data_IF_231196678209
#
_entry.id   IF_231196678209
#
_cell.length_a   1.000
_cell.length_b   1.000
_cell.length_c   1.000
_cell.angle_alpha   90.00
_cell.angle_beta   90.00
_cell.angle_gamma   90.00
#
_symmetry.space_group_name_H-M   'P 1'
#
loop_
_entity.id
_entity.type
_entity.pdbx_description
1 polymer ?
#
# COMPACT_ATOMS: atom_id res chain seq x y z
N UNK A 1 -27.99 -7.16 1.43
CA UNK A 1 -26.42 -6.79 1.61
C UNK A 1 -26.12 -6.26 2.33
N UNK A 2 -24.86 -6.35 2.96
CA UNK A 2 -24.26 -6.23 4.32
C UNK A 2 -23.03 -5.11 3.92
N UNK A 3 -22.95 -3.76 4.49
CA UNK A 3 -21.75 -3.23 3.97
C UNK A 3 -21.45 -2.21 5.06
N UNK A 4 -19.94 -2.08 4.98
CA UNK A 4 -19.39 -1.24 6.39
C UNK A 4 -17.80 -0.74 5.73
N UNK A 5 -18.05 0.48 6.33
CA UNK A 5 -16.31 0.79 6.16
C UNK A 5 -15.79 1.70 7.16
N UNK A 6 -14.84 1.52 7.53
CA UNK A 6 -14.01 2.30 8.68
C UNK A 6 -13.38 3.41 8.82
N UNK A 7 -12.68 4.45 8.53
CA UNK A 7 -11.56 5.08 8.17
C UNK A 7 -10.88 5.30 9.17
N UNK A 8 -9.80 5.59 9.40
CA UNK A 8 -8.71 5.74 10.79
C UNK A 8 -7.92 6.63 10.13
N UNK A 9 -6.84 7.01 10.86
CA UNK A 9 -5.21 7.73 10.68
C UNK A 9 -4.87 6.60 11.06
N UNK A 10 -3.53 6.01 10.00
CA UNK A 10 -2.80 4.95 10.28
C UNK A 10 -1.41 5.89 10.49
N UNK A 11 -0.96 6.79 9.71
CA UNK A 11 0.19 7.68 10.00
C UNK A 11 -0.20 8.94 10.48
N UNK A 12 0.74 9.92 11.31
CA UNK A 12 0.88 11.58 11.01
C UNK A 12 2.25 11.58 11.61
N UNK A 13 2.84 12.43 10.44
CA UNK A 13 4.10 13.14 11.04
C UNK A 13 4.15 14.54 10.76
N UNK A 14 5.44 15.37 10.65
CA UNK A 14 5.18 16.36 10.37
C UNK A 14 4.85 16.69 8.46
N UNK A 15 5.15 15.63 7.65
CA UNK A 15 5.69 15.66 5.99
C UNK A 15 4.07 15.18 5.63
N UNK A 16 3.42 14.05 6.03
CA UNK A 16 2.75 13.40 5.57
C UNK A 16 1.49 13.07 6.97
N UNK A 17 0.21 12.65 5.88
CA UNK A 17 -1.16 11.98 7.07
C UNK A 17 -1.65 10.81 6.02
N UNK A 18 -1.42 9.67 6.69
CA UNK A 18 -1.91 8.27 6.39
C UNK A 18 -3.58 8.18 7.00
N UNK A 19 -4.53 7.83 6.15
CA UNK A 19 -5.44 6.74 6.52
C UNK A 19 -6.13 5.81 5.91
N UNK A 20 -5.86 4.45 6.50
CA UNK A 20 -6.93 3.25 6.36
C UNK A 20 -8.22 3.36 6.13
N UNK A 21 -8.27 3.08 4.79
CA UNK A 21 -10.18 2.77 4.55
C UNK A 21 -10.22 1.41 4.58
N UNK A 22 -10.68 0.51 5.68
CA UNK A 22 -11.33 -1.12 6.06
C UNK A 22 -12.75 -0.33 5.54
N UNK A 23 -13.08 -1.63 4.53
CA UNK A 23 -14.11 -1.40 3.96
C UNK A 23 -14.77 -3.72 3.68
N UNK A 24 -15.72 -3.85 4.39
CA UNK A 24 -16.84 -4.92 4.45
C UNK A 24 -18.10 -5.33 3.43
N UNK A 25 -18.37 -6.32 2.50
CA UNK A 25 -19.19 -6.41 2.06
C UNK A 25 -19.83 -7.72 2.01
N UNK A 26 -21.17 -8.58 2.94
CA UNK A 26 -21.20 -9.54 2.09
C UNK A 26 -22.87 -9.85 1.69
N UNK A 27 -22.85 -10.69 0.93
CA UNK A 27 -24.08 -10.77 -0.07
C UNK A 27 -24.93 -12.35 0.37
N UNK A 28 -25.75 -12.06 0.76
CA UNK A 28 -27.10 -12.75 1.83
C UNK A 28 -26.52 -14.39 0.68
N UNK A 29 -26.43 -15.15 1.54
CA UNK A 29 -26.09 -16.70 1.28
C UNK A 29 -25.01 -17.13 0.54
N UNK A 30 -23.71 -14.94 0.50
CA UNK A 30 -21.98 -16.53 0.36
C UNK A 30 -22.06 -17.12 1.75
N UNK A 31 -20.82 -17.59 1.41
CA UNK A 31 -19.69 -18.86 2.17
C UNK A 31 -19.20 -17.41 3.14
N UNK A 32 -18.95 -16.57 2.86
CA UNK A 32 -18.72 -15.26 3.96
C UNK A 32 -18.71 -13.87 3.43
N UNK A 33 -18.32 -13.11 4.30
CA UNK A 33 -17.80 -11.73 3.16
C UNK A 33 -17.12 -11.57 2.35
N UNK A 34 -16.90 -10.81 1.48
CA UNK A 34 -15.14 -10.19 1.20
C UNK A 34 -14.72 -8.36 1.91
N UNK A 35 -13.68 -8.35 2.15
CA UNK A 35 -13.33 -6.69 2.67
C UNK A 35 -11.75 -6.75 2.42
N UNK A 36 -11.32 -5.67 2.64
CA UNK A 36 -10.47 -4.81 1.77
C UNK A 36 -9.97 -3.64 3.12
N UNK A 37 -8.83 -3.32 2.36
CA UNK A 37 -8.36 -2.17 2.54
C UNK A 37 -7.77 -1.10 1.85
N UNK A 38 -8.18 0.32 1.62
CA UNK A 38 -7.83 1.51 0.54
C UNK A 38 -6.80 2.24 1.70
N UNK A 39 -5.56 2.39 1.72
CA UNK A 39 -4.81 2.63 1.48
C UNK A 39 -4.20 4.39 1.48
N UNK A 40 -4.33 5.27 2.05
CA UNK A 40 -4.19 6.82 1.30
C UNK A 40 -3.38 7.52 2.08
N UNK A 41 -2.49 8.39 1.39
CA UNK A 41 -1.32 8.97 1.96
C UNK A 41 -1.23 10.23 1.14
N UNK A 42 -1.27 11.57 1.77
CA UNK A 42 -1.11 12.50 1.82
C UNK A 42 -0.40 13.87 2.20
N UNK A 43 0.05 14.83 1.54
CA UNK A 43 0.98 15.40 1.70
C UNK A 43 0.11 16.45 2.58
N UNK A 44 1.00 17.06 3.95
CA UNK A 44 0.42 17.65 4.68
C UNK A 44 0.48 19.26 4.15
N UNK A 45 1.49 19.08 3.39
CA UNK A 45 2.03 20.90 2.83
C UNK A 45 0.84 21.57 1.44
N UNK A 46 0.84 20.11 0.51
CA UNK A 46 0.02 20.73 -0.36
C UNK A 46 -1.52 19.72 -0.60
N UNK A 47 -1.74 19.12 0.83
CA UNK A 47 -2.90 18.17 0.44
C UNK A 47 -2.97 17.27 -1.22
N UNK A 48 -1.73 17.15 -1.34
CA UNK A 48 -2.00 16.16 -2.51
C UNK A 48 -2.05 14.43 -2.01
N UNK A 49 -2.38 13.96 -2.32
CA UNK A 49 -2.52 12.70 -2.98
C UNK A 49 -1.55 12.03 -3.39
N UNK A 50 -0.51 10.68 -2.60
CA UNK A 50 0.85 10.57 -2.55
C UNK A 50 0.55 8.94 -3.08
N UNK A 51 1.37 8.66 -4.38
CA UNK A 51 1.52 7.22 -4.34
C UNK A 51 3.16 6.61 -4.02
N UNK A 52 3.73 5.93 -4.17
CA UNK A 52 4.93 5.25 -4.00
C UNK A 52 6.08 5.75 -4.66
N UNK A 53 5.49 6.59 -6.57
CA UNK A 53 6.57 7.08 -6.85
C UNK A 53 6.51 8.62 -6.50
N UNK A 54 5.85 9.37 -6.08
CA UNK A 54 6.02 10.81 -5.03
C UNK A 54 6.94 10.61 -3.97
N UNK A 55 6.56 9.18 -3.38
CA UNK A 55 7.76 9.14 -2.03
C UNK A 55 9.34 8.72 -2.48
N UNK A 56 9.42 8.29 -3.37
CA UNK A 56 10.90 7.67 -3.53
C UNK A 56 11.18 8.36 -5.24
N UNK A 57 12.27 8.12 -5.20
CA UNK A 57 12.98 8.74 -6.48
C UNK A 57 13.05 7.54 -7.49
N UNK A 58 13.38 6.23 -6.75
CA UNK A 58 13.76 5.00 -7.62
C UNK A 58 12.55 5.23 -8.60
N UNK A 59 12.58 4.14 -9.94
CA UNK A 59 11.92 4.41 -10.90
C UNK A 59 10.86 3.09 -10.40
N UNK A 60 9.88 3.48 -11.36
CA UNK A 60 8.85 1.80 -10.62
C UNK A 60 9.35 0.62 -11.13
N UNK A 61 10.25 0.29 -12.21
CA UNK A 61 11.06 -1.02 -12.14
C UNK A 61 12.28 -1.01 -11.11
N UNK A 62 12.96 -0.56 -10.48
CA UNK A 62 13.49 -0.24 -9.18
C UNK A 62 12.44 -0.36 -7.69
N UNK A 63 11.73 0.21 -7.81
CA UNK A 63 11.03 0.16 -6.62
C UNK A 63 10.39 -1.62 -6.34
N UNK A 64 9.70 -1.99 -7.68
CA UNK A 64 9.25 -3.40 -7.52
C UNK A 64 10.32 -4.44 -7.58
N UNK A 65 11.81 -4.59 -7.78
CA UNK A 65 12.79 -4.79 -7.68
C UNK A 65 13.41 -4.74 -6.54
N UNK A 66 12.92 -3.52 -5.40
CA UNK A 66 12.81 -3.34 -4.13
C UNK A 66 12.23 -4.07 -3.22
N UNK A 67 10.91 -4.01 -3.48
CA UNK A 67 9.93 -4.57 -2.83
C UNK A 67 9.80 -6.25 -2.97
N UNK A 68 10.42 -6.59 -4.31
CA UNK A 68 10.31 -8.61 -4.61
C UNK A 68 10.76 -9.02 -3.77
N UNK A 69 12.20 -9.21 -3.19
CA UNK A 69 12.13 -10.32 -2.71
C UNK A 69 11.10 -10.20 -0.98
N UNK A 70 11.21 -9.22 -0.54
CA UNK A 70 9.65 -8.86 0.64
C UNK A 70 8.61 -9.51 0.52
N UNK A 71 7.89 -9.50 -0.88
CA UNK A 71 6.72 -10.26 -1.51
C UNK A 71 6.89 -11.78 -1.65
N UNK A 72 7.98 -12.31 -1.92
CA UNK A 72 8.48 -13.50 -2.08
C UNK A 72 8.68 -13.77 -1.22
N UNK A 73 9.50 -13.52 0.01
CA UNK A 73 9.18 -14.70 1.30
C UNK A 73 7.70 -14.44 2.04
N UNK A 74 6.96 -13.82 1.80
CA UNK A 74 5.50 -13.71 2.34
C UNK A 74 4.59 -14.41 1.88
N UNK A 75 4.57 -14.51 0.44
CA UNK A 75 3.46 -14.68 -0.48
C UNK A 75 3.14 -16.09 -0.38
N UNK A 76 1.62 -16.54 -0.66
CA UNK A 76 1.24 -17.89 -0.05
C UNK A 76 1.17 -18.19 -1.86
N UNK A 77 0.93 -17.75 -2.69
CA UNK A 77 0.55 -17.98 -3.99
C UNK A 77 2.32 -17.86 -4.83
N UNK A 78 2.36 -18.17 -5.84
CA UNK A 78 3.87 -17.87 -6.49
C UNK A 78 4.12 -16.55 -7.33
N UNK A 79 4.80 -15.96 -7.24
CA UNK A 79 5.03 -14.63 -7.55
C UNK A 79 5.48 -14.00 -8.90
N UNK A 80 5.53 -16.24 -9.69
CA UNK A 80 5.83 -15.97 -11.06
C UNK A 80 5.23 -15.15 -12.28
N UNK A 81 4.02 -14.95 -11.65
CA UNK A 81 2.94 -14.59 -12.92
C UNK A 81 3.07 -12.84 -12.88
N UNK A 82 3.13 -12.04 -13.80
CA UNK A 82 3.03 -10.62 -13.68
C UNK A 82 1.68 -10.47 -13.24
N UNK A 83 1.71 -9.50 -12.72
CA UNK A 83 0.54 -8.75 -11.86
C UNK A 83 0.66 -7.71 -10.70
N UNK A 84 1.17 -8.20 -9.69
CA UNK A 84 1.64 -7.94 -8.54
C UNK A 84 2.57 -6.65 -8.60
N UNK A 85 3.03 -6.58 -9.49
CA UNK A 85 3.99 -5.25 -9.47
C UNK A 85 2.84 -4.26 -10.16
N UNK A 86 2.03 -4.28 -11.08
CA UNK A 86 1.44 -3.37 -11.11
C UNK A 86 -0.31 -3.03 -10.04
N UNK A 87 -0.27 -3.99 -9.20
CA UNK A 87 -0.98 -3.67 -7.68
C UNK A 87 0.04 -2.48 -6.97
N UNK A 88 1.27 -2.55 -6.55
CA UNK A 88 1.93 -2.21 -5.50
C UNK A 88 1.96 -0.99 -6.04
N UNK A 89 1.91 -0.48 -7.61
CA UNK A 89 2.00 1.15 -8.25
C UNK A 89 0.83 1.66 -8.33
N UNK A 90 0.02 1.21 -7.65
CA UNK A 90 -1.63 1.71 -7.31
C UNK A 90 -1.17 2.75 -6.14
N UNK A 91 -1.66 4.05 -6.38
CA UNK A 91 -1.78 5.34 -5.27
C UNK A 91 -2.39 4.68 -3.84
N UNK A 92 -3.14 3.88 -3.75
CA UNK A 92 -3.90 3.01 -3.04
C UNK A 92 -3.58 1.87 -2.07
N UNK A 93 -1.67 1.53 -2.11
CA UNK A 93 -1.62 0.42 -1.63
C UNK A 93 -0.27 1.26 -0.54
N UNK A 94 -0.33 1.49 -0.58
CA UNK A 94 0.69 2.16 0.30
C UNK A 94 1.11 3.15 1.83
N UNK A 95 1.23 2.41 3.03
CA UNK A 95 1.09 3.14 3.84
C UNK A 95 2.41 3.44 4.76
N UNK A 96 2.36 4.61 5.70
CA UNK A 96 3.79 4.81 6.47
C UNK A 96 3.70 4.06 7.43
N UNK A 97 5.19 3.76 7.89
CA UNK A 97 5.11 3.29 9.75
C UNK A 97 6.16 3.70 9.88
N UNK A 98 6.76 3.62 11.43
CA UNK A 98 8.16 4.08 11.61
C UNK A 98 9.54 3.37 11.21
N UNK A 99 9.56 2.45 10.78
CA UNK A 99 10.38 1.25 9.97
C UNK A 99 10.60 1.65 8.64
N UNK A 100 9.20 1.68 8.07
CA UNK A 100 9.62 1.62 6.42
C UNK A 100 7.93 2.11 6.16
N UNK A 101 8.34 1.82 4.89
CA UNK A 101 7.15 2.00 3.53
C UNK A 101 6.22 0.87 3.55
N UNK A 102 5.09 0.65 4.03
CA UNK A 102 3.88 -1.13 4.01
C UNK A 102 3.65 -0.80 2.75
N UNK A 103 3.07 -2.08 2.16
CA UNK A 103 2.33 -2.07 1.21
C UNK A 103 1.25 -3.63 1.56
N UNK A 104 0.33 -2.80 0.85
CA UNK A 104 -0.81 -3.37 1.37
C UNK A 104 -1.51 -4.23 0.27
N UNK A 105 -1.95 -5.70 0.70
CA UNK A 105 -2.13 -6.21 -0.44
C UNK A 105 -3.76 -7.17 0.34
N UNK A 106 -4.70 -6.55 -0.57
CA UNK A 106 -5.59 -7.39 -0.16
C UNK A 106 -6.18 -8.75 -0.18
N UNK A 107 -7.33 -9.49 0.87
CA UNK A 107 -7.75 -11.10 0.62
C UNK A 107 -7.53 -11.66 -0.84
N UNK A 108 -6.98 -12.77 -1.26
CA UNK A 108 -7.38 -13.35 -2.57
C UNK A 108 -6.05 -12.64 -3.78
N UNK A 109 -5.31 -11.17 -3.33
CA UNK A 109 -4.45 -11.00 -3.90
C UNK A 109 -2.73 -12.11 -3.93
N UNK A 110 -2.30 -12.09 -2.79
CA UNK A 110 -0.96 -12.11 -2.28
C UNK A 110 -1.13 -14.23 -1.26
N UNK A 111 -2.70 -14.17 -0.55
CA UNK A 111 -2.89 -14.91 0.39
C UNK A 111 -4.26 -15.50 0.25
N UNK A 112 -4.62 -16.52 1.33
CA UNK A 112 -5.84 -17.17 1.04
C UNK A 112 -7.05 -16.37 1.83
N UNK A 113 -7.80 -16.18 1.69
CA UNK A 113 -8.79 -15.31 2.60
C UNK A 113 -8.73 -15.95 4.21
N UNK A 114 -8.88 -17.03 4.76
CA UNK A 114 -8.30 -17.14 5.91
C UNK A 114 -7.28 -16.88 6.40
N UNK A 115 -5.93 -16.76 5.91
CA UNK A 115 -4.57 -15.91 6.12
C UNK A 115 -5.24 -14.83 6.33
N UNK A 116 -5.69 -13.84 5.49
CA UNK A 116 -6.27 -12.63 5.98
C UNK A 116 -5.11 -11.53 4.66
N UNK A 117 -5.39 -10.44 4.29
CA UNK A 117 -4.63 -9.48 4.05
C UNK A 117 -3.21 -9.58 4.15
N UNK A 118 -2.17 -8.85 3.52
CA UNK A 118 -0.95 -9.30 3.37
C UNK A 118 -0.49 -8.09 3.38
N UNK A 119 0.44 -7.41 4.46
CA UNK A 119 1.45 -5.96 4.97
C UNK A 119 2.26 -6.28 4.33
N UNK A 120 3.31 -5.49 4.00
CA UNK A 120 4.67 -5.71 3.83
C UNK A 120 5.40 -4.45 4.18
N UNK A 121 6.65 -4.46 4.91
CA UNK A 121 7.18 -3.24 5.51
C UNK A 121 8.33 -3.51 4.70
N UNK A 122 8.85 -2.68 3.99
CA UNK A 122 10.31 -2.62 3.02
C UNK A 122 10.91 -1.49 4.04
N UNK A 123 12.12 -1.81 5.13
CA UNK A 123 13.03 -0.23 5.10
C UNK A 123 13.21 0.89 4.40
N UNK A 124 13.19 2.20 4.71
CA UNK A 124 13.62 3.58 4.42
C UNK A 124 14.59 3.37 3.98
N UNK A 125 15.63 2.76 4.30
CA UNK A 125 17.06 2.30 3.36
C UNK A 125 17.34 1.33 2.50
N UNK A 126 16.05 1.04 1.82
CA UNK A 126 15.72 0.11 0.99
C UNK A 126 16.26 1.04 -0.45
N UNK A 127 15.19 2.33 -0.22
CA UNK A 127 14.63 3.10 -1.35
C UNK A 127 15.49 4.46 -1.14
N UNK A 128 15.59 5.41 -2.34
CA UNK A 128 15.76 6.66 -2.23
C UNK A 128 14.71 7.08 -2.23
N UNK A 129 14.84 8.10 -1.00
CA UNK A 129 13.73 9.05 -0.46
C UNK A 129 13.47 9.91 -1.13
N UNK A 130 12.82 10.60 -1.60
CA UNK A 130 12.46 12.19 -1.80
C UNK A 130 12.68 12.87 -0.41
N UNK A 131 13.57 14.17 -0.75
CA UNK A 131 13.37 14.77 0.93
C UNK A 131 12.55 15.46 0.68
N UNK A 132 12.04 16.27 1.93
CA UNK A 132 11.12 17.42 2.59
C UNK A 132 10.80 18.06 0.72
N UNK A 133 9.83 18.45 0.83
CA UNK A 133 9.70 19.38 -0.52
C UNK A 133 10.06 19.31 -1.83
N UNK A 134 10.59 17.71 -1.94
CA UNK A 134 11.09 17.52 -3.66
C UNK A 134 10.57 16.93 -4.48
N UNK A 135 9.14 16.18 -3.61
CA UNK A 135 8.33 15.60 -4.29
C UNK A 135 7.69 16.67 -5.33
N UNK A 136 7.24 18.32 -4.68
CA UNK A 136 6.62 19.00 -4.82
C UNK A 136 7.44 19.73 -6.70
N UNK A 137 9.09 19.31 -6.81
CA UNK A 137 9.57 19.84 -7.76
C UNK A 137 9.76 19.00 -9.06
N UNK A 138 9.23 17.45 -9.01
CA UNK A 138 9.28 16.38 -10.33
C UNK A 138 8.22 16.50 -11.47
N UNK A 139 7.35 17.30 -10.87
CA UNK A 139 5.78 17.35 -11.66
C UNK A 139 6.23 18.79 -12.77
N UNK A 140 7.09 19.27 -13.09
CA UNK A 140 7.55 20.22 -14.54
C UNK A 140 7.71 20.28 -15.25
#
# INVERSE_FOLDING_TARGET
MEYSTNCSINYIDEQYIGFELYWYQYFQGAAHGIYGSTEYLFSRSTGERLGITDVVKNTEAEICAIIAPYVEAKAEWGTDDEGWESILLEEERIFLTQEGIGIHFDVYEMTCYASGALDIIVPYEAFELCQPGEAELMRF
#
